data_IF_154507631922
#
_entry.id   IF_154507631922
#
_cell.length_a   1.000
_cell.length_b   1.000
_cell.length_c   1.000
_cell.angle_alpha   90.00
_cell.angle_beta   90.00
_cell.angle_gamma   90.00
#
_symmetry.space_group_name_H-M   'P 1'
#
loop_
_entity.id
_entity.type
_entity.pdbx_description
1 polymer ?
#
# COMPACT_ATOMS: atom_id res chain seq x y z
N UNK A 1 94.78 26.66 0.00
CA UNK A 1 94.20 25.25 0.49
C UNK A 1 93.22 25.33 0.48
N UNK A 2 92.81 24.43 -0.74
CA UNK A 2 91.24 24.54 -1.11
C UNK A 2 89.84 25.29 -1.15
N UNK A 3 89.60 25.25 -2.26
CA UNK A 3 87.98 24.87 -2.28
C UNK A 3 87.41 25.05 -2.10
N UNK A 4 86.01 25.91 -2.32
CA UNK A 4 85.46 25.71 -3.49
C UNK A 4 83.50 26.20 -3.11
N UNK A 5 83.37 26.50 -4.65
CA UNK A 5 81.79 26.92 -5.08
C UNK A 5 80.93 26.67 -3.84
N UNK A 6 79.54 27.50 -3.85
CA UNK A 6 78.10 27.18 -4.51
C UNK A 6 77.33 27.96 -4.88
N UNK A 7 76.94 27.84 -6.05
CA UNK A 7 75.65 29.20 -6.30
C UNK A 7 74.50 29.29 -5.96
N UNK A 8 73.56 29.67 -5.76
CA UNK A 8 72.16 30.17 -5.26
C UNK A 8 71.25 30.90 -6.34
N UNK A 9 70.31 30.63 -6.26
CA UNK A 9 69.40 30.85 -7.27
C UNK A 9 68.64 31.87 -7.09
N UNK A 10 68.08 32.58 -7.74
CA UNK A 10 67.29 33.61 -7.76
C UNK A 10 66.59 34.33 -8.95
N UNK A 11 65.23 34.52 -8.78
CA UNK A 11 64.42 35.85 -9.36
C UNK A 11 63.91 34.50 -10.65
N UNK A 12 62.89 34.14 -10.79
CA UNK A 12 61.47 34.77 -11.29
C UNK A 12 60.98 35.56 -12.49
N UNK A 13 60.17 34.66 -13.15
CA UNK A 13 58.67 35.11 -13.72
C UNK A 13 57.67 34.36 -14.12
N UNK A 14 56.77 35.05 -13.90
CA UNK A 14 55.35 34.60 -14.10
C UNK A 14 54.39 34.76 -15.15
N UNK A 15 53.47 33.49 -15.83
CA UNK A 15 52.44 33.60 -16.71
C UNK A 15 51.85 32.81 -16.46
N UNK A 16 50.47 32.01 -16.50
CA UNK A 16 49.70 32.71 -16.30
C UNK A 16 48.55 32.26 -17.26
N UNK A 17 48.03 31.38 -17.37
CA UNK A 17 46.40 30.34 -17.78
C UNK A 17 45.97 29.33 -16.86
N UNK A 18 45.03 30.26 -15.97
CA UNK A 18 43.89 29.34 -15.35
C UNK A 18 42.98 29.07 -16.84
N UNK A 19 43.12 27.66 -17.13
CA UNK A 19 42.10 26.67 -17.63
C UNK A 19 41.01 26.68 -16.61
N UNK A 20 39.53 26.98 -16.92
CA UNK A 20 38.47 27.52 -15.72
C UNK A 20 38.01 26.05 -15.87
N UNK A 21 38.13 25.52 -14.99
CA UNK A 21 37.28 24.17 -14.73
C UNK A 21 35.82 25.01 -15.12
N UNK A 22 34.88 24.89 -15.36
CA UNK A 22 33.67 24.77 -16.00
C UNK A 22 33.06 23.69 -15.36
N UNK A 23 32.86 24.30 -13.68
CA UNK A 23 31.97 23.65 -13.05
C UNK A 23 30.38 23.95 -13.59
N UNK A 24 29.90 23.51 -14.83
CA UNK A 24 28.37 23.29 -14.73
C UNK A 24 28.08 23.77 -13.56
N UNK A 25 26.95 24.22 -13.02
CA UNK A 25 26.29 23.97 -11.96
C UNK A 25 25.12 22.73 -12.53
N UNK A 26 25.46 21.52 -12.25
CA UNK A 26 24.56 20.36 -12.27
C UNK A 26 22.85 20.81 -11.76
N UNK A 27 22.44 22.15 -11.65
CA UNK A 27 21.33 22.24 -11.44
C UNK A 27 20.10 21.38 -11.46
N UNK A 28 20.24 20.28 -11.28
CA UNK A 28 19.47 19.50 -10.71
C UNK A 28 18.65 19.55 -9.45
N UNK A 29 17.37 20.34 -10.31
CA UNK A 29 16.30 21.23 -9.31
C UNK A 29 15.77 19.31 -8.68
N UNK A 30 16.60 18.82 -7.55
CA UNK A 30 16.19 17.64 -7.09
C UNK A 30 14.72 18.11 -6.03
N UNK A 31 13.58 17.98 -6.23
CA UNK A 31 12.05 18.56 -5.53
C UNK A 31 11.58 17.29 -4.68
N UNK A 32 11.99 17.84 -3.98
CA UNK A 32 11.56 17.19 -2.51
C UNK A 32 10.29 17.59 -2.21
N UNK A 33 9.31 17.05 -2.35
CA UNK A 33 7.65 16.92 -1.86
C UNK A 33 7.30 16.36 -0.21
N UNK A 34 6.92 17.14 0.28
CA UNK A 34 6.71 16.59 2.08
C UNK A 34 4.83 16.76 1.77
N UNK A 35 4.26 15.45 1.42
CA UNK A 35 2.52 15.28 1.86
C UNK A 35 2.01 14.63 2.39
N UNK A 36 1.33 14.21 2.65
CA UNK A 36 -0.24 13.54 3.26
C UNK A 36 -1.65 13.68 3.82
N UNK A 37 -2.49 12.91 4.40
CA UNK A 37 -2.99 12.83 5.09
C UNK A 37 -3.46 13.03 6.57
N UNK A 38 -4.30 13.35 7.02
CA UNK A 38 -4.94 13.12 8.05
C UNK A 38 -6.75 12.86 8.19
N UNK A 39 -6.70 11.46 8.92
CA UNK A 39 -8.34 11.30 9.08
C UNK A 39 -8.70 10.96 10.11
N UNK A 40 -9.64 11.14 10.70
CA UNK A 40 -10.24 11.15 12.12
C UNK A 40 -11.35 11.15 12.04
N UNK A 41 -12.31 10.19 12.86
CA UNK A 41 -13.75 9.89 13.26
C UNK A 41 -13.97 9.60 14.23
N UNK A 42 -15.49 9.21 14.41
CA UNK A 42 -15.97 9.07 15.63
C UNK A 42 -17.50 8.43 15.08
N UNK A 43 -17.83 7.20 16.50
CA UNK A 43 -18.72 6.36 15.92
C UNK A 43 -19.08 5.40 17.03
N UNK A 44 -19.26 4.35 16.54
CA UNK A 44 -19.76 2.79 17.55
C UNK A 44 -18.54 1.82 16.14
N UNK A 45 -18.69 0.64 17.10
CA UNK A 45 -17.92 -0.69 16.47
C UNK A 45 -18.93 -1.27 17.24
N UNK A 46 -19.56 -2.54 16.77
CA UNK A 46 -20.07 -3.67 16.86
C UNK A 46 -19.30 -4.73 16.25
N UNK A 47 -18.15 -5.95 16.74
CA UNK A 47 -17.54 -7.08 15.64
C UNK A 47 -18.67 -8.32 16.04
N UNK A 48 -18.93 -8.54 15.02
CA UNK A 48 -19.86 -10.25 15.29
C UNK A 48 -19.13 -10.89 16.33
N UNK A 49 -20.39 -11.25 16.94
CA UNK A 49 -20.16 -11.94 18.42
C UNK A 49 -19.49 -11.05 19.66
N UNK A 50 -19.40 -9.89 19.37
CA UNK A 50 -18.95 -9.47 20.30
C UNK A 50 -20.05 -7.80 21.00
N UNK A 51 -19.29 -7.25 21.83
CA UNK A 51 -19.91 -6.07 22.20
C UNK A 51 -20.07 -4.26 21.57
N UNK A 52 -20.54 -3.04 21.79
CA UNK A 52 -20.60 -1.96 21.12
C UNK A 52 -19.45 -1.54 21.90
N UNK A 53 -18.32 -0.87 21.05
CA UNK A 53 -17.78 0.12 21.79
C UNK A 53 -17.96 1.45 21.00
N UNK A 54 -18.12 2.43 21.72
CA UNK A 54 -17.77 3.90 21.11
C UNK A 54 -16.14 4.05 21.40
N UNK A 55 -16.43 5.20 20.08
CA UNK A 55 -14.89 5.44 19.17
C UNK A 55 -14.52 6.69 19.29
N UNK A 56 -13.70 7.02 19.41
CA UNK A 56 -12.68 8.08 18.69
C UNK A 56 -11.50 7.46 18.11
N UNK A 57 -11.66 7.19 16.58
CA UNK A 57 -10.54 6.70 15.70
C UNK A 57 -9.69 7.14 14.99
N UNK A 58 -8.69 6.95 14.36
CA UNK A 58 -7.99 7.34 12.79
C UNK A 58 -8.21 6.51 11.44
N UNK A 59 -8.08 7.31 10.89
CA UNK A 59 -8.37 6.52 9.46
C UNK A 59 -9.57 5.62 9.35
N UNK A 60 -11.13 6.54 9.75
CA UNK A 60 -11.52 6.00 9.23
C UNK A 60 -12.28 5.34 7.49
N UNK A 61 -12.11 6.80 6.91
CA UNK A 61 -12.32 6.29 5.02
C UNK A 61 -10.39 6.22 4.99
N UNK A 62 -9.40 6.49 5.17
CA UNK A 62 -8.55 6.25 4.59
C UNK A 62 -7.27 6.65 6.20
N UNK A 63 -6.10 5.23 6.24
CA UNK A 63 -5.34 5.22 7.33
C UNK A 63 -4.36 7.01 7.29
N UNK A 64 -3.92 7.47 8.21
CA UNK A 64 -3.82 8.65 7.68
C UNK A 64 -1.99 8.42 8.04
N UNK A 65 -1.19 9.25 7.13
CA UNK A 65 0.31 9.07 7.09
C UNK A 65 0.61 10.34 6.29
N UNK A 66 1.75 10.40 6.61
CA UNK A 66 2.62 11.69 5.93
C UNK A 66 4.17 11.25 5.38
N UNK A 67 4.57 12.07 4.36
CA UNK A 67 5.90 11.49 3.78
C UNK A 67 6.60 12.22 3.14
N UNK A 68 7.37 12.05 2.41
CA UNK A 68 8.46 12.78 1.29
C UNK A 68 8.91 11.98 0.62
N UNK A 69 8.72 12.71 -0.85
CA UNK A 69 9.31 11.65 -1.99
C UNK A 69 10.00 13.15 -3.04
N UNK A 70 10.86 12.62 -3.80
CA UNK A 70 11.97 13.02 -4.82
C UNK A 70 12.46 12.69 -5.59
N UNK A 71 12.76 13.04 -6.77
CA UNK A 71 13.35 12.77 -7.60
C UNK A 71 14.45 13.94 -8.40
N UNK A 72 15.58 13.14 -8.50
CA UNK A 72 16.45 13.52 -9.39
C UNK A 72 16.58 13.08 -11.13
N UNK A 73 16.98 13.69 -11.87
CA UNK A 73 17.00 13.47 -13.43
C UNK A 73 18.72 13.18 -13.90
N UNK A 74 18.72 12.08 -13.67
CA UNK A 74 20.14 11.71 -14.15
C UNK A 74 20.78 11.67 -15.60
N UNK A 75 19.93 12.63 -16.30
CA UNK A 75 20.05 12.56 -18.31
C UNK A 75 19.60 10.88 -19.11
N UNK A 76 19.40 11.51 -20.08
CA UNK A 76 19.31 10.43 -20.88
C UNK A 76 17.73 9.80 -20.67
N UNK A 77 16.53 10.15 -20.25
CA UNK A 77 15.29 9.94 -19.17
C UNK A 77 15.24 8.85 -18.76
N UNK A 78 16.17 8.97 -17.55
CA UNK A 78 16.81 8.50 -16.43
C UNK A 78 16.71 9.13 -15.39
N UNK A 79 15.91 8.60 -14.02
CA UNK A 79 15.81 9.60 -13.02
C UNK A 79 16.32 8.64 -11.86
N UNK A 80 16.94 8.98 -10.76
CA UNK A 80 16.80 8.24 -9.33
C UNK A 80 15.13 8.73 -8.69
N UNK A 81 15.03 7.61 -8.15
CA UNK A 81 13.80 8.34 -7.17
C UNK A 81 13.70 7.69 -5.78
N UNK A 82 13.00 8.32 -4.56
CA UNK A 82 13.24 8.01 -3.42
C UNK A 82 11.34 8.40 -2.62
N UNK A 83 11.13 7.52 -2.00
CA UNK A 83 10.04 7.71 -0.83
C UNK A 83 10.06 7.30 0.33
N UNK A 84 10.12 8.27 1.24
CA UNK A 84 9.89 7.89 2.60
C UNK A 84 8.27 8.43 3.49
N UNK A 85 7.49 6.96 3.69
CA UNK A 85 6.22 7.55 3.64
C UNK A 85 6.02 6.71 5.79
N UNK A 86 5.43 7.30 6.73
CA UNK A 86 5.02 6.91 7.58
C UNK A 86 3.57 6.57 8.12
N UNK A 87 2.79 5.56 8.77
CA UNK A 87 1.76 5.88 9.37
C UNK A 87 1.41 6.04 10.52
N UNK A 88 0.55 6.88 10.73
CA UNK A 88 0.55 7.88 12.63
C UNK A 88 -0.90 7.41 12.84
N UNK A 89 -1.31 7.30 14.16
CA UNK A 89 -2.50 7.49 14.63
C UNK A 89 -3.13 8.98 15.24
N UNK A 90 -3.87 9.53 14.43
CA UNK A 90 -4.08 10.84 15.07
C UNK A 90 -5.28 10.88 16.53
N UNK A 91 -5.64 9.74 16.86
CA UNK A 91 -6.40 10.18 18.11
C UNK A 91 -5.74 9.39 19.51
N UNK A 92 -4.26 9.68 19.01
CA UNK A 92 -3.24 9.41 20.14
C UNK A 92 -1.97 9.78 20.17
N UNK A 93 -1.66 10.06 18.96
CA UNK A 93 -0.78 10.50 18.79
C UNK A 93 0.85 9.96 18.47
N UNK A 94 0.16 8.52 18.53
CA UNK A 94 1.31 7.17 18.26
C UNK A 94 1.41 7.20 16.93
N UNK A 95 2.70 7.02 16.57
CA UNK A 95 3.23 6.28 15.16
C UNK A 95 2.67 4.80 14.58
N UNK A 96 2.77 5.16 13.40
CA UNK A 96 2.86 3.66 12.56
C UNK A 96 0.70 3.06 12.74
N UNK A 97 0.55 2.25 12.07
CA UNK A 97 -1.29 1.95 12.09
C UNK A 97 -1.16 1.04 13.82
N UNK A 98 -0.74 0.43 14.65
CA UNK A 98 -0.44 -0.29 15.73
C UNK A 98 0.79 -0.05 16.47
N UNK A 99 0.89 -0.58 17.78
CA UNK A 99 2.05 -0.99 18.30
C UNK A 99 2.68 -1.42 18.03
N UNK A 100 4.08 -1.80 17.48
CA UNK A 100 5.05 -2.12 17.08
C UNK A 100 5.26 -2.46 15.58
N UNK A 101 4.51 -1.60 14.81
CA UNK A 101 4.62 -1.29 13.44
C UNK A 101 5.65 -0.14 13.63
N UNK A 102 7.06 -0.37 12.14
CA UNK A 102 7.75 0.43 11.86
C UNK A 102 7.86 1.66 12.07
N UNK A 103 8.87 2.40 11.79
CA UNK A 103 8.99 4.15 11.82
C UNK A 103 9.17 3.81 9.67
N UNK A 104 8.66 4.53 8.98
CA UNK A 104 8.21 4.68 7.72
C UNK A 104 7.82 3.20 7.04
N UNK A 105 6.84 2.66 7.61
CA UNK A 105 6.00 1.22 7.19
C UNK A 105 4.97 1.56 6.40
N UNK A 106 5.15 2.63 5.30
CA UNK A 106 4.08 2.54 4.59
C UNK A 106 4.91 2.62 3.14
N UNK A 107 6.26 3.58 3.04
CA UNK A 107 6.90 3.14 1.97
C UNK A 107 7.96 3.48 2.41
N UNK A 108 9.30 2.94 2.16
CA UNK A 108 10.46 3.30 2.38
C UNK A 108 11.61 2.90 1.48
N UNK A 109 11.86 3.46 -0.19
CA UNK A 109 12.51 2.85 -0.80
C UNK A 109 13.22 4.10 -1.76
N UNK A 110 14.05 3.41 -2.06
CA UNK A 110 15.04 4.15 -3.22
C UNK A 110 14.90 3.78 -5.03
N UNK A 111 14.89 4.05 -5.97
CA UNK A 111 14.74 3.22 -7.28
C UNK A 111 15.36 4.10 -8.65
N UNK A 112 15.00 3.63 -9.39
CA UNK A 112 15.71 3.97 -10.57
C UNK A 112 14.30 3.67 -11.64
N UNK A 113 14.54 5.16 -12.36
CA UNK A 113 12.93 5.22 -13.15
C UNK A 113 13.31 5.56 -14.14
N UNK A 114 12.54 5.46 -15.59
CA UNK A 114 12.60 5.11 -16.94
C UNK A 114 11.40 5.43 -17.91
N UNK A 115 10.87 6.10 -18.49
CA UNK A 115 9.59 6.32 -19.24
C UNK A 115 9.82 4.95 -20.23
N UNK A 116 11.04 4.50 -20.69
CA UNK A 116 11.02 3.65 -21.99
C UNK A 116 11.35 1.98 -21.20
N UNK A 117 11.90 2.15 -20.13
CA UNK A 117 12.47 0.72 -19.59
C UNK A 117 11.87 0.20 -18.21
N UNK A 118 11.09 1.52 -17.76
CA UNK A 118 9.85 1.07 -16.28
C UNK A 118 11.10 1.59 -15.14
N UNK A 119 10.58 0.91 -14.06
CA UNK A 119 10.85 1.44 -12.76
C UNK A 119 11.41 0.30 -12.02
N UNK A 120 12.40 0.31 -11.33
CA UNK A 120 13.06 -0.70 -10.17
C UNK A 120 12.98 0.13 -9.13
N UNK A 121 11.98 -0.40 -7.81
CA UNK A 121 12.50 -0.01 -6.52
C UNK A 121 12.71 -1.44 -5.67
N UNK A 122 13.69 -0.21 -4.50
CA UNK A 122 14.41 -1.21 -3.56
C UNK A 122 13.63 -0.98 -1.98
N UNK A 123 13.54 -1.68 -1.08
CA UNK A 123 13.38 -1.21 0.32
C UNK A 123 12.20 -1.65 0.44
N UNK A 124 11.07 -1.17 1.18
CA UNK A 124 10.17 -1.48 1.67
C UNK A 124 8.92 -0.59 0.46
N UNK A 125 8.07 -1.85 0.07
CA UNK A 125 7.46 -1.77 -0.81
C UNK A 125 5.66 -2.12 -0.86
N UNK A 126 4.93 -0.98 -0.69
CA UNK A 126 3.53 -1.25 -1.00
C UNK A 126 3.11 -2.65 -2.16
N UNK A 127 2.01 -3.49 -1.29
CA UNK A 127 2.06 -4.75 -2.27
C UNK A 127 1.18 -4.47 -3.14
N UNK A 128 1.57 -4.98 -4.74
CA UNK A 128 0.44 -4.51 -6.05
C UNK A 128 -0.93 -5.70 -5.74
N UNK A 129 -0.80 -6.42 -4.69
CA UNK A 129 -2.51 -7.52 -4.24
C UNK A 129 -3.14 -5.90 -3.06
N UNK A 130 -2.03 -5.31 -2.80
CA UNK A 130 -2.95 -4.24 -2.05
C UNK A 130 -3.54 -2.97 -2.70
N UNK A 131 -2.72 -2.58 -3.62
CA UNK A 131 -2.87 -1.55 -4.59
C UNK A 131 -4.30 -2.19 -5.03
N UNK A 132 -4.08 -3.38 -6.04
CA UNK A 132 -5.40 -3.94 -6.96
C UNK A 132 -6.35 -3.84 -6.08
N UNK A 133 -6.92 -4.25 -4.87
CA UNK A 133 -7.83 -4.55 -4.05
C UNK A 133 -8.51 -2.83 -4.04
N UNK A 134 -7.52 -1.63 -3.30
CA UNK A 134 -8.14 -0.44 -3.23
C UNK A 134 -8.30 0.61 -4.15
N UNK A 135 -7.88 -0.07 -5.21
CA UNK A 135 -8.00 1.06 -6.66
C UNK A 135 -9.55 0.41 -7.27
N UNK A 136 -9.89 -1.12 -6.82
CA UNK A 136 -11.08 -1.38 -7.42
C UNK A 136 -12.24 -1.52 -6.08
N UNK A 137 -12.01 -0.59 -5.35
CA UNK A 137 -12.82 -0.69 -4.55
C UNK A 137 -13.81 0.51 -3.66
N UNK A 138 -15.03 0.98 -4.11
CA UNK A 138 -16.38 2.37 -3.64
C UNK A 138 -15.35 2.85 -2.05
N UNK A 139 -15.03 2.31 -1.45
CA UNK A 139 -14.01 2.36 -0.33
C UNK A 139 -13.03 2.79 -0.06
N UNK A 140 -12.33 2.80 -1.24
CA UNK A 140 -10.90 2.61 -1.15
C UNK A 140 -9.72 1.53 -0.26
N UNK A 141 -9.46 2.29 1.22
CA UNK A 141 -8.39 1.47 1.46
C UNK A 141 -9.01 1.75 2.83
N UNK A 142 -10.56 1.81 3.14
CA UNK A 142 -10.91 2.26 4.68
C UNK A 142 -10.89 1.25 5.38
N UNK A 143 -10.22 0.70 6.25
CA UNK A 143 -9.72 -0.46 7.35
C UNK A 143 -11.12 -0.23 8.11
N UNK A 144 -12.46 0.97 8.73
CA UNK A 144 -13.12 0.80 9.04
C UNK A 144 -14.43 0.64 8.43
N UNK A 145 -15.14 0.68 6.96
CA UNK A 145 -16.23 0.85 6.19
C UNK A 145 -16.20 0.22 5.19
N UNK A 146 -15.32 -0.58 5.02
CA UNK A 146 -14.99 -1.23 3.74
C UNK A 146 -15.13 -2.37 3.83
N UNK A 147 -16.37 -3.22 2.72
CA UNK A 147 -16.56 -4.80 3.06
C UNK A 147 -15.58 -5.37 2.59
N UNK A 148 -14.99 -4.98 1.57
CA UNK A 148 -13.92 -6.30 0.80
C UNK A 148 -12.61 -5.78 1.61
N UNK A 149 -12.44 -4.68 2.14
CA UNK A 149 -10.87 -4.64 2.73
C UNK A 149 -11.10 -5.62 4.27
N UNK A 150 -12.27 -5.78 4.88
CA UNK A 150 -12.77 -6.62 5.79
C UNK A 150 -12.43 -7.77 5.50
N UNK A 151 -13.17 -8.55 4.57
CA UNK A 151 -12.87 -9.59 3.89
C UNK A 151 -11.45 -9.97 3.47
N UNK A 152 -10.09 -9.01 3.34
CA UNK A 152 -9.01 -9.31 2.31
C UNK A 152 -8.29 -9.16 3.22
N UNK A 153 -7.64 -8.28 4.49
CA UNK A 153 -6.96 -7.63 5.44
C UNK A 153 -7.46 -8.11 6.76
N UNK A 154 -8.49 -8.11 7.39
CA UNK A 154 -8.85 -8.27 8.42
C UNK A 154 -9.21 -9.57 8.92
N UNK A 155 -9.91 -10.51 7.80
CA UNK A 155 -10.32 -12.15 7.99
C UNK A 155 -11.59 -12.40 9.17
N UNK A 156 -11.50 -13.46 9.56
CA UNK A 156 -11.53 -13.83 10.93
C UNK A 156 -10.82 -15.55 11.64
N UNK A 157 -10.22 -14.96 12.67
CA UNK A 157 -9.72 -15.78 12.98
C UNK A 157 -8.56 -16.96 13.10
N UNK A 158 -7.44 -15.62 12.42
CA UNK A 158 -6.15 -16.39 11.33
C UNK A 158 -6.62 -16.40 9.92
N UNK A 159 -8.04 -15.74 9.66
CA UNK A 159 -8.25 -15.44 8.03
C UNK A 159 -7.54 -14.26 7.22
N UNK A 160 -8.25 -14.37 5.72
CA UNK A 160 -7.28 -13.29 5.37
C UNK A 160 -6.53 -13.48 4.72
N UNK A 161 -5.85 -12.13 4.08
CA UNK A 161 -4.37 -12.15 2.99
C UNK A 161 -3.75 -12.16 4.39
N UNK A 162 -2.24 -12.67 4.55
CA UNK A 162 -1.13 -12.74 5.37
C UNK A 162 0.00 -12.01 4.41
N UNK A 163 0.65 -11.55 4.94
CA UNK A 163 1.36 -10.79 3.81
C UNK A 163 1.26 -9.26 4.32
N UNK A 164 0.51 -8.51 4.82
CA UNK A 164 0.28 -6.98 4.92
C UNK A 164 0.04 -6.08 3.49
N UNK A 165 0.04 -4.64 3.45
CA UNK A 165 0.33 -3.85 3.08
C UNK A 165 1.39 -3.99 1.90
N UNK A 166 2.45 -4.09 2.71
CA UNK A 166 3.34 -3.44 2.82
C UNK A 166 4.56 -4.39 3.20
N UNK A 167 5.53 -4.82 2.00
CA UNK A 167 6.86 -6.21 2.18
C UNK A 167 8.43 -5.22 2.34
N UNK A 168 9.44 -5.53 3.44
CA UNK A 168 10.69 -5.23 3.52
C UNK A 168 11.16 -5.76 2.60
N UNK A 169 12.68 -5.23 2.72
CA UNK A 169 13.66 -6.59 2.19
C UNK A 169 13.41 -7.22 0.29
N UNK A 170 12.68 -5.84 -0.04
CA UNK A 170 11.95 -6.22 -1.11
C UNK A 170 12.55 -5.55 -2.48
N UNK A 171 12.21 -6.23 -3.47
CA UNK A 171 12.45 -5.35 -4.83
C UNK A 171 11.50 -5.55 -5.21
N UNK A 172 11.07 -4.77 -6.91
CA UNK A 172 9.93 -4.87 -7.62
C UNK A 172 10.34 -3.94 -8.72
N UNK A 173 9.66 -4.53 -9.85
CA UNK A 173 10.17 -3.67 -11.05
C UNK A 173 8.70 -3.65 -11.59
N UNK A 174 8.36 -2.61 -12.33
CA UNK A 174 6.98 -1.80 -12.67
C UNK A 174 7.49 -1.69 -14.29
N UNK A 175 6.62 -1.94 -15.34
CA UNK A 175 6.57 -1.60 -16.81
C UNK A 175 6.51 -0.74 -17.04
N UNK A 176 7.06 0.16 -18.10
CA UNK A 176 5.80 1.22 -18.85
C UNK A 176 5.10 0.89 -19.18
N UNK A 177 3.99 2.26 -19.21
CA UNK A 177 2.50 1.84 -19.76
C UNK A 177 2.51 1.53 -21.30
N UNK A 178 2.06 0.33 -21.47
CA UNK A 178 1.71 0.08 -23.40
C UNK A 178 0.26 0.44 -23.11
N UNK A 179 -0.07 1.49 -23.35
CA UNK A 179 -1.53 2.01 -23.90
C UNK A 179 -3.17 1.22 -22.97
N UNK A 180 -2.66 2.13 -21.79
CA UNK A 180 -3.17 1.93 -20.64
C UNK A 180 -3.00 0.51 -19.69
N UNK A 181 -1.76 -0.49 -20.32
CA UNK A 181 -1.85 -1.47 -19.66
C UNK A 181 -0.09 -1.82 -19.23
N UNK A 182 0.03 -1.76 -17.57
CA UNK A 182 1.25 -1.83 -16.33
C UNK A 182 1.11 -3.35 -15.90
N UNK A 183 2.33 -4.16 -16.23
CA UNK A 183 2.57 -4.83 -15.20
C UNK A 183 3.72 -4.31 -14.19
N UNK A 184 3.74 -5.37 -12.95
CA UNK A 184 4.45 -5.35 -11.92
C UNK A 184 5.02 -6.79 -11.78
N UNK A 185 5.98 -6.94 -11.22
CA UNK A 185 6.42 -8.05 -10.49
C UNK A 185 7.44 -7.90 -9.23
N UNK A 186 7.43 -8.38 -8.26
CA UNK A 186 7.72 -7.97 -6.81
C UNK A 186 8.47 -9.44 -6.15
N UNK A 187 9.70 -9.06 -5.61
CA UNK A 187 10.23 -10.93 -4.39
C UNK A 187 10.51 -9.90 -3.54
N UNK A 188 10.49 -10.22 -2.13
CA UNK A 188 10.93 -9.84 -0.96
C UNK A 188 11.60 -11.02 -0.31
N UNK A 189 12.70 -10.85 0.10
CA UNK A 189 13.98 -12.41 0.83
C UNK A 189 13.46 -12.31 2.10
N UNK A 190 13.61 -13.18 2.54
CA UNK A 190 13.37 -13.46 4.03
C UNK A 190 13.73 -12.88 4.91
N UNK A 191 13.59 -12.72 5.65
CA UNK A 191 14.28 -11.68 7.41
C UNK A 191 15.31 -12.31 7.97
N UNK A 192 15.08 -13.78 7.89
CA UNK A 192 16.27 -14.67 9.17
C UNK A 192 17.28 -15.14 7.84
N UNK A 193 18.64 -14.99 8.60
CA UNK A 193 19.87 -15.45 8.15
C UNK A 193 20.03 -17.40 8.00
N UNK A 194 20.12 -17.45 6.80
CA UNK A 194 20.14 -19.10 6.75
C UNK A 194 18.14 -19.71 6.14
N UNK A 195 17.44 -18.85 6.50
CA UNK A 195 16.15 -18.88 6.12
C UNK A 195 15.40 -19.04 4.98
N UNK A 196 16.06 -19.26 3.78
CA UNK A 196 15.76 -18.61 2.81
C UNK A 196 14.23 -19.00 2.04
N UNK A 197 13.68 -20.18 3.31
CA UNK A 197 12.52 -20.35 3.15
C UNK A 197 11.63 -19.45 2.96
N UNK A 198 11.19 -18.36 4.26
CA UNK A 198 10.36 -17.07 3.94
C UNK A 198 10.24 -16.47 3.10
N UNK A 199 10.33 -16.47 1.47
CA UNK A 199 10.43 -15.63 0.59
C UNK A 199 9.47 -15.49 0.35
N UNK A 200 8.98 -13.86 -0.35
CA UNK A 200 7.38 -13.26 -0.88
C UNK A 200 7.97 -13.02 -1.96
N UNK A 201 6.63 -13.27 -2.89
CA UNK A 201 6.28 -12.32 -4.37
C UNK A 201 4.78 -12.27 -4.98
N UNK A 202 5.18 -11.16 -5.65
CA UNK A 202 4.04 -11.02 -6.11
C UNK A 202 4.22 -10.83 -7.65
N UNK A 203 3.04 -10.67 -8.38
CA UNK A 203 2.69 -10.40 -9.66
C UNK A 203 1.24 -9.74 -10.01
N UNK A 204 1.18 -8.66 -11.03
CA UNK A 204 0.19 -7.87 -11.63
C UNK A 204 0.19 -7.60 -12.79
N UNK A 205 -0.76 -7.33 -13.28
CA UNK A 205 -1.32 -6.65 -14.31
C UNK A 205 -2.81 -5.71 -13.86
N UNK A 206 -2.17 -4.03 -14.32
CA UNK A 206 -3.32 -3.07 -14.25
C UNK A 206 -3.49 -2.60 -15.96
N UNK A 207 -4.99 -2.48 -16.32
CA UNK A 207 -5.21 -1.57 -17.14
C UNK A 207 -6.27 -0.59 -16.96
N UNK A 208 -5.78 0.40 -17.67
CA UNK A 208 -6.78 1.81 -17.78
C UNK A 208 -7.07 2.02 -18.85
N UNK A 209 -8.25 2.16 -19.45
CA UNK A 209 -8.78 2.66 -20.83
C UNK A 209 -10.17 3.12 -20.91
N UNK A 210 -9.79 4.29 -20.50
CA UNK A 210 -11.23 5.40 -20.78
C UNK A 210 -12.12 5.04 -19.38
N UNK A 211 -13.50 4.34 -19.85
CA UNK A 211 -14.67 4.54 -18.93
C UNK A 211 -14.15 3.21 -18.11
N UNK A 212 -12.86 2.32 -18.45
CA UNK A 212 -12.90 0.59 -18.09
C UNK A 212 -11.77 0.96 -17.45
N UNK A 213 -11.67 -0.08 -16.39
CA UNK A 213 -10.86 -0.46 -16.01
C UNK A 213 -10.35 -1.91 -15.32
N UNK A 214 -9.32 -2.23 -15.34
CA UNK A 214 -9.14 -4.00 -14.65
C UNK A 214 -7.87 -4.28 -14.32
N UNK A 215 -7.89 -5.44 -13.49
CA UNK A 215 -6.94 -5.69 -12.63
C UNK A 215 -6.54 -6.97 -12.44
N UNK A 216 -5.57 -7.92 -12.47
CA UNK A 216 -5.03 -9.10 -11.70
C UNK A 216 -4.23 -9.24 -10.60
N UNK A 217 -4.09 -9.94 -9.98
CA UNK A 217 -2.91 -9.45 -8.54
C UNK A 217 -2.97 -10.95 -8.01
N UNK A 218 -1.54 -11.33 -8.25
CA UNK A 218 -1.30 -12.97 -7.49
C UNK A 218 -0.34 -12.15 -6.34
N UNK A 219 -0.42 -13.18 -5.42
CA UNK A 219 0.99 -13.29 -4.58
C UNK A 219 0.99 -14.56 -3.91
N UNK A 220 2.46 -14.77 -3.26
CA UNK A 220 2.81 -15.77 -2.57
C UNK A 220 3.38 -15.40 -1.47
N UNK A 221 3.19 -15.92 -0.47
CA UNK A 221 3.82 -15.34 0.97
C UNK A 221 4.11 -17.20 1.63
N UNK A 222 5.53 -17.26 1.38
CA UNK A 222 5.99 -18.37 2.24
C UNK A 222 6.67 -17.77 4.05
N UNK A 223 6.17 -18.77 5.11
CA UNK A 223 6.70 -18.57 6.38
C UNK A 223 7.07 -20.09 6.40
N UNK A 224 8.65 -19.94 7.44
CA UNK A 224 8.49 -21.52 7.94
C UNK A 224 8.01 -22.09 8.99
N UNK A 225 8.25 -22.67 9.37
CA UNK A 225 7.58 -23.75 10.36
C UNK A 225 7.41 -23.66 11.68
N UNK A 226 8.49 -22.76 11.91
CA UNK A 226 8.89 -22.81 14.02
C UNK A 226 7.70 -21.41 14.31
N UNK A 227 6.91 -21.79 15.27
CA UNK A 227 6.63 -20.64 16.02
C UNK A 227 6.96 -19.07 16.30
N UNK A 228 7.24 -18.14 15.47
CA UNK A 228 7.16 -16.54 15.51
C UNK A 228 7.22 -16.27 14.48
N UNK A 229 7.52 -16.52 13.05
CA UNK A 229 7.24 -16.26 12.18
C UNK A 229 5.74 -15.22 11.55
N UNK A 230 4.90 -15.21 12.27
CA UNK A 230 3.54 -14.87 11.89
C UNK A 230 2.97 -15.13 13.56
N UNK A 231 2.66 -14.23 14.63
CA UNK A 231 2.05 -14.74 15.72
C UNK A 231 0.13 -14.62 15.32
N UNK A 232 0.15 -16.24 15.91
CA UNK A 232 -1.86 -15.77 15.83
C UNK A 232 -2.09 -17.05 14.79
N UNK A 233 -1.22 -18.14 13.93
CA UNK A 233 -1.36 -19.13 13.01
C UNK A 233 -0.10 -20.10 13.24
N UNK A 234 -0.05 -20.88 14.45
CA UNK A 234 0.41 -21.93 14.13
C UNK A 234 0.36 -22.69 12.29
N UNK A 235 2.00 -23.05 12.79
CA UNK A 235 1.89 -24.42 11.70
C UNK A 235 1.75 -23.57 10.22
N UNK A 236 1.56 -22.21 9.85
CA UNK A 236 1.53 -21.98 8.60
C UNK A 236 2.59 -22.35 7.75
N UNK A 237 2.55 -22.09 6.54
CA UNK A 237 3.65 -22.49 5.86
C UNK A 237 3.98 -21.66 4.80
N UNK A 238 2.82 -21.62 4.17
CA UNK A 238 2.09 -20.73 2.89
C UNK A 238 0.85 -20.03 2.45
N UNK A 239 0.96 -18.96 2.30
CA UNK A 239 -0.55 -18.30 1.30
C UNK A 239 -0.20 -18.16 0.09
N UNK A 240 -0.65 -18.52 -0.80
CA UNK A 240 -1.53 -18.00 -2.06
C UNK A 240 -2.61 -16.91 -2.04
N UNK A 241 -2.73 -15.56 -2.95
CA UNK A 241 -3.79 -15.02 -3.24
C UNK A 241 -3.95 -14.34 -4.53
N UNK A 242 -5.45 -14.73 -4.39
CA UNK A 242 -5.30 -14.27 -6.64
C UNK A 242 -6.51 -13.30 -6.04
N UNK A 243 -6.89 -11.94 -7.29
CA UNK A 243 -7.15 -11.17 -7.24
C UNK A 243 -7.91 -10.70 -8.60
N UNK A 244 -9.01 -10.56 -8.90
CA UNK A 244 -9.52 -10.29 -10.31
C UNK A 244 -10.32 -8.70 -9.85
N UNK A 245 -10.10 -7.80 -10.62
CA UNK A 245 -11.07 -6.45 -10.61
C UNK A 245 -11.40 -5.87 -11.73
N UNK A 246 -12.46 -5.37 -11.36
CA UNK A 246 -12.75 -4.71 -13.13
C UNK A 246 -13.89 -3.18 -12.37
N UNK A 247 -13.51 -2.02 -13.18
CA UNK A 247 -14.32 -0.93 -12.75
C UNK A 247 -15.29 -0.54 -14.58
N UNK A 248 -16.23 -0.15 -14.29
CA UNK A 248 -16.86 0.96 -15.07
C UNK A 248 -17.48 2.36 -14.99
N UNK A 249 -16.88 3.42 -15.62
CA UNK A 249 -17.60 4.87 -15.37
C UNK A 249 -18.41 5.12 -16.02
N UNK A 250 -19.42 5.40 -15.67
CA UNK A 250 -20.59 5.63 -16.70
C UNK A 250 -20.52 7.38 -16.44
N UNK A 251 -20.18 8.24 -15.44
CA UNK A 251 -20.09 9.69 -15.04
C UNK A 251 -21.02 9.68 -14.35
N UNK A 252 -22.24 9.17 -14.41
CA UNK A 252 -23.13 9.08 -13.32
C UNK A 252 -23.03 8.51 -12.62
N UNK A 253 -22.76 6.96 -12.68
CA UNK A 253 -22.37 5.80 -11.66
C UNK A 253 -20.85 5.27 -12.35
N UNK A 254 -20.27 4.95 -10.96
CA UNK A 254 -19.06 3.79 -11.24
C UNK A 254 -19.58 2.41 -10.74
N UNK A 255 -19.21 1.45 -11.13
CA UNK A 255 -19.53 0.39 -10.88
C UNK A 255 -18.20 -0.47 -10.92
N UNK A 256 -18.18 -1.33 -9.55
CA UNK A 256 -16.76 -2.22 -9.18
C UNK A 256 -17.08 -3.43 -8.83
N UNK A 257 -16.54 -4.41 -9.76
CA UNK A 257 -16.45 -5.80 -9.25
C UNK A 257 -15.24 -6.04 -8.56
N UNK A 258 -14.84 -6.91 -7.70
CA UNK A 258 -13.69 -7.68 -7.51
C UNK A 258 -14.04 -9.36 -7.20
N UNK A 259 -12.95 -10.09 -7.14
CA UNK A 259 -13.09 -11.53 -6.92
C UNK A 259 -11.68 -11.96 -6.14
N UNK A 260 -11.64 -12.86 -5.47
CA UNK A 260 -10.44 -12.78 -4.80
C UNK A 260 -10.60 -14.51 -4.44
N UNK A 261 -9.54 -15.37 -4.45
CA UNK A 261 -9.61 -16.75 -3.72
C UNK A 261 -8.69 -16.74 -2.87
N UNK A 262 -8.00 -17.46 -1.66
CA UNK A 262 -6.76 -17.19 -0.89
C UNK A 262 -7.00 -18.78 -0.35
N UNK A 263 -5.76 -19.40 -0.35
CA UNK A 263 -5.31 -20.89 0.11
C UNK A 263 -4.32 -20.57 1.05
N UNK A 264 -4.46 -21.28 2.11
CA UNK A 264 -3.71 -20.95 3.37
C UNK A 264 -3.26 -22.22 3.17
N UNK A 265 -1.98 -22.59 3.70
CA UNK A 265 -1.36 -23.92 3.93
C UNK A 265 -0.60 -24.11 5.24
N UNK A 266 -1.09 -25.17 6.03
CA UNK A 266 -1.11 -24.56 7.56
C UNK A 266 -1.15 -26.62 7.97
N UNK A 267 0.08 -26.15 9.10
CA UNK A 267 0.09 -27.91 9.33
C UNK A 267 -1.17 -28.21 9.99
N UNK A 268 -1.55 -29.40 9.65
CA UNK A 268 -2.54 -29.81 10.30
C UNK A 268 -4.06 -29.64 9.58
N UNK A 269 -3.92 -29.28 8.67
CA UNK A 269 -4.98 -28.71 7.58
C UNK A 269 -5.36 -27.56 7.09
N UNK A 270 -5.50 -27.25 5.90
CA UNK A 270 -5.51 -25.94 4.97
C UNK A 270 -6.69 -25.24 5.34
N UNK A 271 -6.71 -24.14 5.04
CA UNK A 271 -8.08 -23.42 4.63
C UNK A 271 -7.83 -22.58 3.55
N UNK A 272 -9.29 -22.54 2.69
CA UNK A 272 -9.10 -21.65 1.34
C UNK A 272 -10.56 -20.76 1.32
N UNK A 273 -10.39 -19.37 1.01
CA UNK A 273 -11.06 -18.74 0.88
C UNK A 273 -11.72 -18.23 -0.74
N UNK A 274 -12.84 -18.47 -0.58
CA UNK A 274 -13.35 -17.84 -2.25
C UNK A 274 -14.58 -16.78 -1.90
N UNK A 275 -14.18 -15.50 -2.70
CA UNK A 275 -15.36 -14.43 -2.16
C UNK A 275 -14.67 -13.29 -3.00
N UNK A 276 -15.87 -12.22 -2.96
CA UNK A 276 -15.76 -10.80 -4.03
C UNK A 276 -16.63 -10.21 -3.53
N UNK A 277 -16.62 -8.92 -3.87
CA UNK A 277 -17.37 -7.98 -3.97
C UNK A 277 -18.22 -7.56 -5.12
N UNK A 278 -19.39 -6.47 -5.19
CA UNK A 278 -19.97 -5.95 -5.86
C UNK A 278 -19.91 -4.24 -5.37
N UNK A 279 -19.85 -3.02 -6.07
CA UNK A 279 -20.38 -2.00 -5.39
C UNK A 279 -20.12 -1.11 -6.46
N UNK A 280 -20.81 0.03 -5.99
CA UNK A 280 -21.10 1.19 -6.70
C UNK A 280 -20.65 2.59 -5.77
N UNK A 281 -20.00 3.82 -7.18
CA UNK A 281 -20.29 4.76 -6.67
C UNK A 281 -20.84 6.28 -7.29
N UNK A 282 -21.70 7.13 -6.60
CA UNK A 282 -22.92 7.94 -7.47
C UNK A 282 -22.51 8.81 -7.26
N UNK A 283 -21.90 10.07 -7.98
CA UNK A 283 -21.98 11.58 -7.64
C UNK A 283 -23.19 11.92 -7.21
N UNK A 284 -22.98 12.83 -6.36
CA UNK A 284 -24.02 13.45 -5.54
C UNK A 284 -23.66 14.78 -5.20
N UNK A 285 -23.80 15.69 -5.72
CA UNK A 285 -23.79 17.08 -5.21
C UNK A 285 -22.38 17.17 -5.48
N UNK A 286 -21.92 18.00 -3.83
CA UNK A 286 -20.17 18.12 -4.21
C UNK A 286 -19.52 16.71 -3.70
N UNK A 287 -20.49 15.93 -3.47
CA UNK A 287 -20.05 14.43 -2.70
C UNK A 287 -20.36 13.17 -3.81
N UNK A 288 -19.80 11.87 -3.15
CA UNK A 288 -20.46 10.72 -3.67
C UNK A 288 -21.26 9.63 -2.73
N UNK A 289 -22.22 9.06 -2.76
CA UNK A 289 -22.78 7.90 -2.46
C UNK A 289 -22.10 6.52 -2.56
N UNK A 290 -21.54 6.01 -1.72
CA UNK A 290 -20.79 4.71 -1.85
C UNK A 290 -21.59 3.76 -1.68
N UNK A 291 -21.43 2.11 -2.22
CA UNK A 291 -21.97 1.46 -2.14
C UNK A 291 -21.34 0.05 -2.10
N UNK A 292 -21.46 -1.18 -1.08
CA UNK A 292 -20.55 -2.39 -1.01
C UNK A 292 -21.29 -2.98 -0.83
N UNK A 293 -21.24 -4.64 -1.22
CA UNK A 293 -21.50 -5.86 -0.92
C UNK A 293 -20.34 -6.71 -1.14
N UNK A 294 -19.93 -7.75 0.04
CA UNK A 294 -18.88 -8.32 -0.22
C UNK A 294 -19.68 -10.01 0.24
N UNK A 295 -19.05 -10.89 -0.38
CA UNK A 295 -19.19 -12.15 0.43
C UNK A 295 -18.26 -13.40 0.18
N UNK A 296 -17.95 -13.74 1.02
CA UNK A 296 -16.49 -14.54 0.95
C UNK A 296 -16.94 -15.80 2.04
N UNK A 297 -16.67 -17.44 1.22
CA UNK A 297 -16.94 -18.56 1.90
C UNK A 297 -15.46 -18.74 2.51
N UNK A 298 -14.71 -19.50 3.14
CA UNK A 298 -14.18 -20.21 3.50
C UNK A 298 -14.44 -22.02 3.81
N UNK A 299 -13.68 -22.74 3.44
CA UNK A 299 -13.54 -23.97 2.95
C UNK A 299 -12.04 -24.88 3.68
N UNK A 300 -12.49 -26.02 3.85
CA UNK A 300 -11.28 -26.63 4.69
C UNK A 300 -10.96 -27.03 5.81
N UNK A 301 -9.92 -26.35 6.84
CA UNK A 301 -10.51 -26.83 8.65
C UNK A 301 -11.11 -25.70 9.12
N UNK A 302 -11.57 -24.64 8.50
CA UNK A 302 -13.06 -24.22 8.50
C UNK A 302 -13.90 -23.90 7.82
N UNK A 303 -15.50 -23.82 7.84
CA UNK A 303 -16.55 -23.66 7.23
C UNK A 303 -17.08 -22.46 7.42
N UNK A 304 -16.96 -21.23 7.37
CA UNK A 304 -17.47 -19.82 7.59
C UNK A 304 -17.99 -19.47 6.09
N UNK A 305 -18.92 -18.35 6.35
CA UNK A 305 -19.48 -17.68 5.31
C UNK A 305 -19.75 -16.13 6.24
N UNK A 306 -19.17 -15.28 5.58
CA UNK A 306 -19.13 -13.62 6.04
C UNK A 306 -19.86 -12.92 4.95
N UNK A 307 -20.84 -12.36 4.80
CA UNK A 307 -21.80 -11.33 3.86
C UNK A 307 -21.04 -9.84 5.06
N UNK A 308 -20.63 -8.86 4.34
CA UNK A 308 -20.88 -7.58 4.69
C UNK A 308 -21.66 -7.16 3.49
N UNK A 309 -22.14 -5.64 4.04
CA UNK A 309 -22.18 -4.18 3.51
C UNK A 309 -22.50 -3.30 3.81
N UNK A 310 -21.92 -2.39 2.96
CA UNK A 310 -21.26 -1.22 3.64
C UNK A 310 -22.30 0.60 2.87
N UNK A 311 -22.94 1.63 3.43
CA UNK A 311 -23.15 2.67 2.62
C UNK A 311 -22.82 3.93 3.13
N UNK A 312 -22.13 4.52 2.51
CA UNK A 312 -21.24 5.86 3.02
C UNK A 312 -21.76 6.97 1.56
N UNK A 313 -21.19 7.95 2.27
CA UNK A 313 -21.66 9.61 1.79
C UNK A 313 -20.02 10.21 2.17
N UNK A 314 -19.34 10.70 0.86
CA UNK A 314 -18.24 11.38 1.21
C UNK A 314 -18.61 12.54 0.04
N UNK A 315 -18.25 14.13 1.18
CA UNK A 315 -18.50 15.32 0.68
C UNK A 315 -17.55 16.18 0.88
N UNK A 316 -17.18 16.76 -0.64
CA UNK A 316 -15.99 17.38 -0.58
C UNK A 316 -16.13 18.94 0.01
N UNK A 317 -15.50 19.44 1.00
CA UNK A 317 -15.90 20.57 1.01
C UNK A 317 -14.77 21.60 0.45
N UNK A 318 -13.81 20.99 -0.06
CA UNK A 318 -12.47 21.95 -0.60
C UNK A 318 -11.82 20.17 -2.08
N UNK A 319 -10.71 20.84 -2.54
CA UNK A 319 -10.10 19.43 -3.20
C UNK A 319 -9.05 18.91 -2.27
N UNK A 320 -8.98 19.42 -1.26
CA UNK A 320 -8.32 18.86 0.27
C UNK A 320 -8.56 18.26 1.22
N UNK A 321 -10.06 18.88 1.66
CA UNK A 321 -10.81 18.30 2.47
C UNK A 321 -11.91 17.94 2.07
N UNK A 322 -12.34 16.52 3.33
CA UNK A 322 -13.89 16.04 2.72
C UNK A 322 -14.38 15.14 4.40
N UNK A 323 -15.66 15.43 4.45
CA UNK A 323 -16.56 15.15 5.19
C UNK A 323 -17.21 13.87 5.79
N UNK A 324 -17.19 13.03 5.68
CA UNK A 324 -17.83 11.75 5.39
C UNK A 324 -18.80 11.33 6.50
N UNK A 325 -19.98 10.42 6.35
CA UNK A 325 -20.41 9.34 6.79
C UNK A 325 -21.03 7.66 6.20
N UNK A 326 -20.56 6.65 7.16
CA UNK A 326 -20.83 5.96 6.74
C UNK A 326 -21.22 4.80 7.81
N UNK A 327 -21.95 4.01 7.52
CA UNK A 327 -22.68 2.28 7.82
C UNK A 327 -22.15 1.10 7.16
N UNK A 328 -22.06 0.90 8.25
CA UNK A 328 -21.26 -0.86 7.68
C UNK A 328 -22.07 -1.93 8.28
N UNK A 329 -22.64 -2.94 7.92
CA UNK A 329 -22.82 -4.49 8.59
C UNK A 329 -21.82 -5.19 8.17
N UNK A 330 -21.63 -6.11 9.27
CA UNK A 330 -20.90 -7.64 9.27
C UNK A 330 -21.60 -8.92 9.67
N UNK A 331 -21.53 -10.04 8.81
CA UNK A 331 -21.74 -11.41 9.71
C UNK A 331 -21.55 -12.25 9.08
N UNK A 332 -20.96 -12.66 10.18
CA UNK A 332 -20.35 -14.23 10.27
C UNK A 332 -20.76 -15.52 10.53
N UNK A 333 -21.50 -16.56 9.63
CA UNK A 333 -22.07 -17.64 9.91
C UNK A 333 -22.26 -18.34 11.11
N UNK A 334 -21.31 -18.04 12.08
CA UNK A 334 -21.08 -18.67 13.10
C UNK A 334 -20.97 -17.70 14.48
N UNK A 335 -21.40 -16.30 14.35
CA UNK A 335 -21.84 -15.51 15.05
C UNK A 335 -22.84 -14.39 15.01
N UNK A 336 -23.20 -13.88 16.09
CA UNK A 336 -24.23 -12.86 15.70
C UNK A 336 -23.73 -11.40 14.87
N UNK A 337 -24.74 -10.98 14.45
CA UNK A 337 -24.43 -10.08 14.02
C UNK A 337 -23.37 -8.92 14.11
N UNK A 338 -22.56 -7.92 13.88
CA UNK A 338 -21.96 -6.66 13.99
C UNK A 338 -22.21 -5.79 12.90
N UNK A 339 -21.93 -4.52 13.63
CA UNK A 339 -21.81 -3.25 12.83
C UNK A 339 -21.04 -2.34 13.38
N UNK A 340 -20.71 -1.52 12.07
CA UNK A 340 -20.15 -0.23 12.44
C UNK A 340 -20.31 1.11 11.31
N UNK A 341 -20.51 2.39 12.66
CA UNK A 341 -21.05 3.45 12.02
C UNK A 341 -20.40 4.95 12.44
N UNK A 342 -20.35 5.64 11.46
CA UNK A 342 -19.59 7.06 12.18
C UNK A 342 -19.55 8.04 11.41
N UNK A 343 -19.18 8.79 12.08
CA UNK A 343 -18.57 10.11 10.57
C UNK A 343 -17.04 10.88 11.06
N UNK A 344 -16.64 11.36 9.89
CA UNK A 344 -15.18 11.73 10.35
C UNK A 344 -14.78 12.69 9.49
N UNK A 345 -13.56 13.46 9.15
CA UNK A 345 -12.96 14.26 8.88
C UNK A 345 -11.57 13.84 7.84
N UNK A 346 -11.51 14.06 6.42
CA UNK A 346 -9.97 13.94 5.98
C UNK A 346 -9.54 14.96 5.52
N UNK A 347 -8.19 15.45 5.72
CA UNK A 347 -7.70 16.16 4.90
C UNK A 347 -6.06 16.13 4.21
N UNK A 348 -6.05 16.09 3.43
CA UNK A 348 -4.65 15.87 2.89
C UNK A 348 -3.66 17.40 2.36
N UNK A 349 -2.73 17.09 2.80
CA UNK A 349 -1.75 18.61 2.58
C UNK A 349 -0.42 18.45 2.04
#
# INVERSE_FOLDING_TARGET
MKRSMAKGMGGALVLGACMGAVSAPALAQSNVTLYGQVDAWVGAVKNPGGDRAWTQGGGGMSTSYWGMKGNEDLGGGLKAVFVLEDFFRPQNGQYGRFQGDSMFSRNAYVGLQSDTAGTVTIGRLTTSYFVSTILFNPFVDSYTFSPMVFHTFIGQAGQGVVGDSGWSNAVMYTTPNFKGLTGAVSYAFGNKAGETGQNKWSASALYFNGPFAATVAYQQVKFDSVPDDMAGITGFRSQQALQLGATYDLQVVKFFGQYQYIRNNITGGGVSENGGQLGVSVPLGNGKVLASYAYTKSSGASNVNRKTWALGYDYNLSKRTDIYAAYMNDKVSTMSGGDTFGGGIRMKF
#
